data_IF_168425942746
#
_entry.id   IF_168425942746
#
_cell.length_a   1.000
_cell.length_b   1.000
_cell.length_c   1.000
_cell.angle_alpha   90.00
_cell.angle_beta   90.00
_cell.angle_gamma   90.00
#
_symmetry.space_group_name_H-M   'P 1'
#
loop_
_entity.id
_entity.type
_entity.pdbx_description
1 polymer ?
#
# COMPACT_ATOMS: atom_id res chain seq x y z
N UNK A 1 38.01 -47.08 5.23
CA UNK A 1 38.06 -45.96 5.00
C UNK A 1 37.23 -45.38 4.05
N UNK A 2 37.61 -45.98 2.39
CA UNK A 2 37.20 -45.28 1.38
C UNK A 2 36.16 -45.57 1.09
N UNK A 3 35.13 -45.87 1.32
CA UNK A 3 33.46 -46.30 1.35
C UNK A 3 32.85 -45.58 2.41
N UNK A 4 33.64 -45.14 3.26
CA UNK A 4 33.06 -43.93 4.48
C UNK A 4 32.93 -42.53 4.07
N UNK A 5 34.44 -41.75 3.56
CA UNK A 5 34.42 -40.99 2.56
C UNK A 5 33.19 -40.96 1.20
N UNK A 6 33.32 -41.67 1.01
CA UNK A 6 32.55 -41.61 -0.71
C UNK A 6 30.91 -41.20 0.06
N UNK A 7 30.50 -42.02 1.27
CA UNK A 7 28.60 -42.01 1.85
C UNK A 7 28.86 -40.66 2.31
N UNK A 8 29.69 -39.82 3.31
CA UNK A 8 29.83 -38.80 3.70
C UNK A 8 29.50 -37.86 2.51
N UNK A 9 30.49 -38.04 1.46
CA UNK A 9 30.11 -36.83 0.23
C UNK A 9 29.42 -36.92 -0.60
N UNK A 10 28.53 -38.16 -0.21
CA UNK A 10 26.86 -37.99 -1.04
C UNK A 10 25.84 -37.41 -0.20
N UNK A 11 25.88 -37.48 1.24
CA UNK A 11 25.10 -37.03 2.33
C UNK A 11 25.07 -35.81 2.29
N UNK A 12 26.92 -34.94 2.08
CA UNK A 12 26.64 -33.53 2.31
C UNK A 12 26.61 -33.09 0.80
N UNK A 13 26.43 -33.78 -0.55
CA UNK A 13 25.52 -33.07 -2.03
C UNK A 13 24.36 -33.05 -1.81
N UNK A 14 23.71 -34.07 -1.55
CA UNK A 14 22.09 -34.31 -0.98
C UNK A 14 21.75 -33.09 0.03
N UNK A 15 22.27 -32.47 1.10
CA UNK A 15 21.76 -31.72 1.81
C UNK A 15 21.74 -30.00 1.17
N UNK A 16 23.19 -29.99 0.42
CA UNK A 16 23.07 -28.66 -0.41
C UNK A 16 22.50 -28.59 -1.71
N UNK A 17 21.85 -29.76 -2.60
CA UNK A 17 20.96 -29.87 -3.40
C UNK A 17 19.20 -29.55 -2.43
N UNK A 18 19.46 -29.62 -1.60
CA UNK A 18 18.13 -29.59 -1.01
C UNK A 18 18.20 -28.44 0.14
N UNK A 19 18.85 -27.66 -0.01
CA UNK A 19 19.17 -26.41 0.88
C UNK A 19 18.95 -25.28 -0.44
N UNK A 20 19.26 -25.32 -1.70
CA UNK A 20 19.46 -24.91 -2.70
C UNK A 20 17.41 -24.92 -3.39
N UNK A 21 17.32 -26.24 -3.76
CA UNK A 21 15.76 -26.48 -3.76
C UNK A 21 14.72 -25.42 -2.90
N UNK A 22 14.81 -25.76 -1.27
CA UNK A 22 14.14 -25.30 -0.19
C UNK A 22 14.09 -23.56 -0.68
N UNK A 23 15.33 -23.57 -0.41
CA UNK A 23 16.13 -21.68 -0.77
C UNK A 23 15.13 -21.36 -1.60
N UNK A 24 15.62 -21.39 -3.09
CA UNK A 24 14.70 -21.78 -4.27
C UNK A 24 13.69 -21.01 -4.05
N UNK A 25 12.57 -22.26 -3.80
CA UNK A 25 11.39 -22.12 -4.01
C UNK A 25 10.88 -21.15 -3.01
N UNK A 26 11.53 -21.04 -1.93
CA UNK A 26 10.93 -19.94 -1.09
C UNK A 26 10.98 -18.58 -1.36
N UNK A 27 12.24 -18.74 -2.55
CA UNK A 27 12.52 -17.43 -2.85
C UNK A 27 11.81 -16.40 -3.51
N UNK A 28 11.18 -17.72 -4.36
CA UNK A 28 10.11 -17.65 -6.23
C UNK A 28 8.93 -17.46 -5.48
N UNK A 29 8.23 -17.99 -4.38
CA UNK A 29 7.06 -17.51 -3.82
C UNK A 29 7.48 -16.32 -2.81
N UNK A 30 8.13 -16.12 -2.52
CA UNK A 30 7.96 -14.58 -1.69
C UNK A 30 8.61 -13.66 -2.99
N UNK A 31 8.77 -13.71 -4.25
CA UNK A 31 8.91 -12.78 -4.94
C UNK A 31 7.79 -12.69 -5.57
N UNK A 32 6.72 -13.97 -5.64
CA UNK A 32 5.43 -13.59 -6.67
C UNK A 32 4.66 -12.88 -5.51
N UNK A 33 4.81 -13.53 -4.47
CA UNK A 33 3.81 -12.56 -3.30
C UNK A 33 3.87 -11.31 -3.37
N UNK A 34 5.78 -10.69 -3.32
CA UNK A 34 5.44 -9.17 -3.33
C UNK A 34 5.29 -8.65 -4.70
N UNK A 35 5.45 -9.29 -5.49
CA UNK A 35 4.77 -8.94 -7.66
C UNK A 35 3.57 -8.99 -7.31
N UNK A 36 2.25 -9.23 -7.07
CA UNK A 36 1.41 -9.30 -6.59
C UNK A 36 0.77 -7.96 -5.89
N UNK A 37 1.71 -8.06 -4.14
CA UNK A 37 1.15 -6.40 -3.20
C UNK A 37 1.44 -5.52 -4.25
N UNK A 38 2.80 -5.37 -5.07
CA UNK A 38 3.35 -4.30 -6.14
C UNK A 38 2.11 -3.63 -6.63
N UNK A 39 1.36 -4.59 -7.55
CA UNK A 39 0.01 -4.43 -8.14
C UNK A 39 -0.78 -3.65 -7.99
N UNK A 40 -0.88 -4.34 -6.76
CA UNK A 40 -2.77 -4.06 -5.90
C UNK A 40 -1.83 -2.62 -5.83
N UNK A 41 -0.79 -2.29 -4.79
CA UNK A 41 -0.64 -0.87 -4.37
C UNK A 41 -0.49 -0.06 -5.39
N UNK A 42 -0.29 -0.10 -6.85
CA UNK A 42 -0.37 0.20 -7.67
C UNK A 42 -1.68 0.96 -7.83
N UNK A 43 -2.65 -0.14 -8.33
CA UNK A 43 -3.88 0.11 -7.85
C UNK A 43 -4.58 0.86 -7.06
N UNK A 44 -4.40 0.87 -5.88
CA UNK A 44 -4.56 1.69 -4.64
C UNK A 44 -3.87 2.68 -4.97
N UNK A 45 -2.82 3.31 -5.28
CA UNK A 45 -2.50 4.39 -5.80
C UNK A 45 -3.25 5.42 -7.29
N UNK A 46 -3.30 4.63 -7.57
CA UNK A 46 -4.61 5.11 -9.07
C UNK A 46 -5.48 5.07 -8.56
N UNK A 47 -6.19 4.73 -8.12
CA UNK A 47 -8.04 5.15 -7.23
C UNK A 47 -7.57 5.99 -6.30
N UNK A 48 -6.48 6.41 -5.56
CA UNK A 48 -6.57 7.34 -4.47
C UNK A 48 -6.11 8.41 -5.60
N UNK A 49 -5.11 8.68 -6.56
CA UNK A 49 -5.05 9.92 -7.29
C UNK A 49 -6.17 10.27 -8.17
N UNK A 50 -6.88 9.32 -8.40
CA UNK A 50 -8.64 9.70 -9.23
C UNK A 50 -9.19 10.11 -8.15
N UNK A 51 -9.32 10.05 -6.78
CA UNK A 51 -10.45 10.69 -5.99
C UNK A 51 -9.85 11.74 -5.40
N UNK A 52 -8.42 11.85 -4.79
CA UNK A 52 -7.62 13.01 -4.96
C UNK A 52 -8.00 14.21 -6.06
N UNK A 53 -8.03 13.72 -7.13
CA UNK A 53 -8.29 14.59 -8.28
C UNK A 53 -9.76 15.23 -8.22
N UNK A 54 -10.78 14.37 -7.97
CA UNK A 54 -12.17 14.84 -7.68
C UNK A 54 -12.22 15.29 -6.50
N UNK A 55 -11.98 15.51 -5.29
CA UNK A 55 -12.06 16.06 -4.28
C UNK A 55 -11.20 17.08 -3.56
N UNK A 56 -10.06 17.68 -4.47
CA UNK A 56 -9.17 18.39 -4.16
C UNK A 56 -8.07 17.64 -3.08
N UNK A 57 -8.21 16.87 -2.81
CA UNK A 57 -7.31 16.64 -1.38
C UNK A 57 -8.16 16.41 -0.33
N UNK A 58 -9.46 17.03 -0.01
CA UNK A 58 -10.31 16.93 1.12
C UNK A 58 -10.76 15.83 1.48
N UNK A 59 -10.91 15.32 2.78
CA UNK A 59 -10.76 13.93 3.23
C UNK A 59 -11.86 13.69 4.21
N UNK A 60 -12.46 12.58 4.09
CA UNK A 60 -13.53 12.55 5.32
C UNK A 60 -13.14 11.95 6.28
N UNK A 61 -13.18 11.85 7.52
CA UNK A 61 -12.85 11.67 8.80
C UNK A 61 -13.82 11.91 9.86
N UNK A 62 -14.13 10.26 10.39
CA UNK A 62 -15.17 10.12 11.46
C UNK A 62 -14.63 9.48 12.52
N UNK A 63 -14.52 10.64 13.59
CA UNK A 63 -13.97 9.36 14.93
C UNK A 63 -15.03 9.81 15.83
N UNK A 64 -14.82 9.97 17.58
CA UNK A 64 -15.24 10.02 18.85
C UNK A 64 -15.70 11.60 18.91
N UNK A 65 -14.62 12.26 18.20
CA UNK A 65 -14.93 13.63 18.07
C UNK A 65 -15.93 14.32 16.51
N UNK A 66 -16.30 13.70 16.30
CA UNK A 66 -17.43 13.76 15.31
C UNK A 66 -16.84 13.47 13.79
N UNK A 67 -17.65 14.19 13.42
CA UNK A 67 -17.18 14.06 11.43
C UNK A 67 -16.97 15.16 11.22
N UNK A 68 -15.80 15.30 10.12
CA UNK A 68 -14.85 16.13 9.86
C UNK A 68 -14.51 15.93 8.17
N UNK A 69 -14.32 17.80 8.15
CA UNK A 69 -13.99 17.54 6.35
C UNK A 69 -12.34 17.70 6.57
N UNK A 70 -11.44 17.33 6.46
CA UNK A 70 -10.26 17.39 6.66
C UNK A 70 -9.42 17.74 5.65
N UNK A 71 -8.78 18.92 5.17
CA UNK A 71 -8.35 19.84 4.28
C UNK A 71 -6.93 19.50 4.13
N UNK A 72 -6.65 19.42 2.53
CA UNK A 72 -5.50 19.61 2.52
C UNK A 72 -4.06 19.96 2.86
N UNK A 73 -2.83 19.52 3.01
CA UNK A 73 -1.97 20.57 3.30
C UNK A 73 -1.99 21.93 2.87
N UNK A 74 -1.41 23.77 3.49
CA UNK A 74 -2.03 25.01 2.89
C UNK A 74 -3.22 25.42 2.39
N UNK A 75 -4.47 24.71 2.88
CA UNK A 75 -5.29 25.18 2.46
C UNK A 75 -5.96 25.24 3.92
N UNK A 76 -7.17 26.80 3.83
CA UNK A 76 -8.02 26.68 4.80
C UNK A 76 -9.44 26.84 4.64
N UNK A 77 -10.00 26.82 5.36
CA UNK A 77 -11.47 26.86 5.62
C UNK A 77 -12.32 28.14 5.26
N UNK A 78 -12.80 28.99 4.68
CA UNK A 78 -13.71 29.64 4.64
C UNK A 78 -15.34 29.15 4.79
N UNK A 79 -15.82 29.52 6.26
CA UNK A 79 -17.25 29.39 6.38
C UNK A 79 -18.32 30.40 6.20
N UNK A 80 -19.73 30.13 5.89
CA UNK A 80 -20.89 30.72 5.47
C UNK A 80 -20.60 31.04 4.25
N UNK A 81 -20.10 30.39 3.12
CA UNK A 81 -20.81 30.18 1.82
C UNK A 81 -22.12 29.27 1.48
N UNK A 82 -22.49 29.87 0.31
CA UNK A 82 -23.75 28.95 -0.04
C UNK A 82 -24.05 28.76 -1.39
N UNK A 83 -24.33 27.59 -1.65
CA UNK A 83 -24.66 27.30 -3.11
C UNK A 83 -25.88 27.39 -3.64
N UNK A 84 -26.56 27.04 -4.66
CA UNK A 84 -28.10 26.99 -5.20
C UNK A 84 -28.74 27.90 -4.72
N UNK A 85 -28.37 29.21 -4.76
CA UNK A 85 -28.77 30.48 -4.28
C UNK A 85 -28.79 30.90 -2.62
N UNK A 86 -28.61 29.89 -1.78
CA UNK A 86 -28.54 29.76 -0.41
C UNK A 86 -29.46 28.85 0.12
N UNK A 87 -29.25 27.66 -0.66
CA UNK A 87 -30.18 26.41 -0.45
C UNK A 87 -29.43 25.37 0.33
N UNK A 88 -28.02 25.78 0.08
CA UNK A 88 -26.80 24.75 0.36
C UNK A 88 -26.02 25.13 1.01
N UNK A 89 -25.60 24.83 2.48
CA UNK A 89 -24.60 25.66 3.20
C UNK A 89 -22.99 24.91 2.15
N UNK A 90 -21.78 25.90 2.16
CA UNK A 90 -20.62 24.99 1.59
C UNK A 90 -19.50 26.05 2.24
N UNK A 91 -18.30 25.24 2.39
CA UNK A 91 -17.54 25.78 2.58
C UNK A 91 -16.58 26.29 1.55
N UNK A 92 -15.83 27.44 1.49
CA UNK A 92 -14.93 27.17 0.10
C UNK A 92 -13.37 27.01 0.60
N UNK A 93 -12.66 26.41 -0.23
CA UNK A 93 -10.96 25.94 0.25
C UNK A 93 -10.17 27.64 -0.65
N UNK A 94 -9.84 27.94 0.75
CA UNK A 94 -8.44 29.24 0.02
C UNK A 94 -6.80 28.64 0.52
N UNK A 95 -6.03 28.84 -0.23
CA UNK A 95 -4.61 28.73 0.23
C UNK A 95 -4.32 29.32 1.44
N UNK A 96 -3.73 29.10 2.23
CA UNK A 96 -2.68 29.72 3.47
C UNK A 96 -2.21 31.01 3.70
#
# INVERSE_FOLDING_TARGET
MLKLAGNTGMMLLGMVIFLFTVSGGTLWYLGGMIQANLEEIRKQNESLEKLNAKTWGVRYHEGSNGRFLVLPEGMKAETNWTMENGKQNAVRLVQE
#
